data_IF_336666233427
#
_entry.id   IF_336666233427
#
_cell.length_a   1.000
_cell.length_b   1.000
_cell.length_c   1.000
_cell.angle_alpha   90.00
_cell.angle_beta   90.00
_cell.angle_gamma   90.00
#
_symmetry.space_group_name_H-M   'P 1'
#
loop_
_entity.id
_entity.type
_entity.pdbx_description
1 polymer ?
#
# COMPACT_ATOMS: atom_id res chain seq x y z
N UNK A 1 -15.38 31.46 32.18
CA UNK A 1 -15.96 31.55 31.18
C UNK A 1 -14.86 30.95 29.91
N UNK A 2 -15.13 29.62 31.00
CA UNK A 2 -15.65 28.34 30.01
C UNK A 2 -15.42 28.42 28.68
N UNK A 3 -13.94 28.53 28.44
CA UNK A 3 -13.77 27.34 26.75
C UNK A 3 -13.73 26.17 27.32
N UNK A 4 -14.25 24.84 26.81
CA UNK A 4 -14.70 23.91 26.60
C UNK A 4 -13.07 23.28 26.44
N UNK A 5 -13.10 22.26 27.58
CA UNK A 5 -12.19 21.51 27.49
C UNK A 5 -13.09 20.02 26.53
N UNK A 6 -12.43 19.93 25.52
CA UNK A 6 -12.67 18.92 24.91
C UNK A 6 -12.31 17.64 25.27
N UNK A 7 -13.20 16.95 25.93
CA UNK A 7 -12.64 15.59 26.25
C UNK A 7 -12.56 14.76 25.09
N UNK A 8 -11.23 14.60 25.01
CA UNK A 8 -10.57 13.99 23.66
C UNK A 8 -10.24 12.64 23.94
N UNK A 9 -11.86 12.14 23.67
CA UNK A 9 -11.60 10.40 23.91
C UNK A 9 -10.71 10.32 23.03
N UNK A 10 -9.87 9.23 23.18
CA UNK A 10 -8.98 8.44 21.93
C UNK A 10 -9.40 7.96 21.20
N UNK A 11 -9.51 8.21 19.79
CA UNK A 11 -9.64 7.80 18.74
C UNK A 11 -8.75 6.25 18.44
N UNK A 12 -9.35 4.95 17.78
CA UNK A 12 -8.87 3.95 18.02
C UNK A 12 -8.72 3.72 16.16
N UNK A 13 -7.49 3.45 15.99
CA UNK A 13 -7.34 3.36 13.99
C UNK A 13 -6.91 1.68 14.07
N UNK A 14 -7.30 0.71 13.35
CA UNK A 14 -6.97 -0.51 12.79
C UNK A 14 -6.33 -0.63 11.87
N UNK A 15 -5.07 -0.86 11.77
CA UNK A 15 -4.31 -0.90 10.18
C UNK A 15 -3.88 -2.35 10.21
N UNK A 16 -4.25 -2.90 8.97
CA UNK A 16 -4.30 -4.20 8.73
C UNK A 16 -3.55 -4.15 7.63
N UNK A 17 -1.78 -5.32 7.56
CA UNK A 17 -0.96 -5.17 6.31
C UNK A 17 -1.08 -6.60 5.85
N UNK A 18 -1.03 -6.27 4.39
CA UNK A 18 -1.41 -7.64 3.33
C UNK A 18 -0.44 -8.82 3.88
N UNK A 19 0.82 -8.24 3.57
CA UNK A 19 1.51 -9.34 4.04
C UNK A 19 3.08 -8.31 5.24
N UNK A 20 4.02 -9.42 5.69
CA UNK A 20 5.11 -9.01 6.00
C UNK A 20 5.81 -7.83 5.67
N UNK A 21 6.14 -8.66 4.09
CA UNK A 21 7.12 -7.63 3.14
C UNK A 21 5.99 -6.22 2.93
N UNK A 22 4.74 -6.11 2.64
CA UNK A 22 3.97 -4.54 2.80
C UNK A 22 4.51 -3.87 3.88
N UNK A 23 4.61 -4.47 5.12
CA UNK A 23 4.73 -3.79 6.34
C UNK A 23 6.29 -3.23 6.44
N UNK A 24 7.03 -4.13 6.25
CA UNK A 24 8.61 -3.71 5.63
C UNK A 24 8.89 -2.56 4.85
N UNK A 25 7.90 -2.73 3.87
CA UNK A 25 8.15 -1.71 2.84
C UNK A 25 7.29 -0.11 3.58
N UNK A 26 6.19 -0.43 4.02
CA UNK A 26 5.75 0.83 4.54
C UNK A 26 6.65 1.58 6.29
N UNK A 27 7.10 0.48 6.87
CA UNK A 27 8.64 1.06 7.66
C UNK A 27 9.60 1.55 6.93
N UNK A 28 9.99 1.26 6.04
CA UNK A 28 11.28 1.69 5.50
C UNK A 28 10.62 3.09 4.86
N UNK A 29 9.70 3.39 4.38
CA UNK A 29 9.57 4.34 3.61
C UNK A 29 9.26 5.66 4.53
N UNK A 30 8.19 5.43 5.46
CA UNK A 30 7.72 6.62 6.64
C UNK A 30 7.56 6.03 8.14
N UNK A 31 7.17 4.73 8.30
CA UNK A 31 7.13 4.65 9.66
C UNK A 31 8.64 4.49 10.83
N UNK A 32 9.35 4.58 10.24
CA UNK A 32 11.02 4.78 10.65
C UNK A 32 11.33 5.81 11.02
N UNK A 33 10.71 6.78 10.59
CA UNK A 33 10.73 8.56 10.80
C UNK A 33 9.94 8.50 11.94
N UNK A 34 8.87 8.08 12.15
CA UNK A 34 7.76 8.23 12.67
C UNK A 34 6.39 8.49 12.30
N UNK A 35 6.34 8.71 10.70
CA UNK A 35 5.17 9.05 10.17
C UNK A 35 4.28 8.12 9.65
N UNK A 36 3.13 8.00 9.59
CA UNK A 36 2.66 7.09 9.22
C UNK A 36 1.34 7.82 8.07
N UNK A 37 1.07 7.39 6.87
CA UNK A 37 0.01 8.06 6.37
C UNK A 37 -0.82 6.81 6.12
N UNK A 38 -2.35 6.93 6.32
CA UNK A 38 -3.41 6.30 6.01
C UNK A 38 -4.35 6.54 5.11
N UNK A 39 -4.80 6.02 4.06
CA UNK A 39 -5.63 6.53 2.89
C UNK A 39 -6.77 5.68 3.32
N UNK A 40 -7.90 6.92 3.59
CA UNK A 40 -8.88 6.50 4.83
C UNK A 40 -9.98 8.43 4.21
N UNK A 41 -11.37 7.75 4.39
CA UNK A 41 -11.88 8.80 4.63
C UNK A 41 -12.65 9.35 5.91
N UNK A 42 -12.18 8.65 6.68
CA UNK A 42 -12.18 8.74 8.16
C UNK A 42 -11.47 10.30 8.34
N UNK A 43 -12.82 11.44 9.34
CA UNK A 43 -12.64 12.39 9.28
C UNK A 43 -12.49 12.66 11.13
N UNK A 44 -11.07 12.69 11.75
CA UNK A 44 -10.42 12.26 12.78
C UNK A 44 -9.37 13.31 12.95
N UNK A 45 -10.17 14.98 13.49
CA UNK A 45 -9.39 16.02 13.47
C UNK A 45 -8.14 16.26 14.51
N UNK A 46 -7.39 17.17 13.72
CA UNK A 46 -6.13 17.24 13.67
C UNK A 46 -5.84 17.54 14.98
N UNK A 47 -4.77 17.15 15.75
CA UNK A 47 -4.56 17.34 17.34
C UNK A 47 -4.76 16.32 17.78
N UNK A 48 -5.28 15.27 17.59
CA UNK A 48 -6.19 14.20 18.11
C UNK A 48 -5.32 12.60 18.46
N UNK A 49 -5.17 12.82 19.78
CA UNK A 49 -4.10 11.17 20.04
C UNK A 49 -5.03 10.18 19.71
N UNK A 50 -4.51 9.33 18.97
CA UNK A 50 -5.08 7.86 18.61
C UNK A 50 -4.22 6.98 18.23
N UNK A 51 -4.89 5.80 19.39
CA UNK A 51 -4.38 4.59 19.30
C UNK A 51 -4.49 3.84 18.33
N UNK A 52 -3.27 3.56 17.57
CA UNK A 52 -2.94 3.14 15.98
C UNK A 52 -2.45 1.41 16.44
N UNK A 53 -3.56 0.48 16.25
CA UNK A 53 -3.30 -0.97 15.92
C UNK A 53 -3.03 -1.93 14.73
N UNK A 54 -1.68 -2.10 14.38
CA UNK A 54 -1.35 -2.28 13.56
C UNK A 54 -0.86 -3.66 13.18
N UNK A 55 -2.03 -4.83 12.37
CA UNK A 55 -2.12 -6.30 12.19
C UNK A 55 -0.96 -6.54 11.04
N UNK A 56 -0.02 -7.34 11.49
CA UNK A 56 1.03 -7.98 10.36
C UNK A 56 0.94 -9.17 10.45
N UNK A 57 0.86 -9.81 9.47
CA UNK A 57 0.64 -11.80 8.79
C UNK A 57 1.88 -12.23 9.90
N UNK A 58 1.95 -12.83 10.40
CA UNK A 58 2.42 -13.97 11.36
C UNK A 58 3.28 -12.75 12.95
N UNK A 59 2.58 -12.11 13.45
CA UNK A 59 3.15 -11.80 14.10
C UNK A 59 1.94 -11.26 14.87
N UNK A 60 1.83 -11.06 16.26
CA UNK A 60 1.32 -9.96 17.58
C UNK A 60 0.93 -8.72 16.84
N UNK A 61 -0.64 -8.04 16.87
CA UNK A 61 -1.24 -7.02 17.03
C UNK A 61 -0.06 -5.70 17.56
N UNK A 62 0.71 -4.66 16.99
CA UNK A 62 1.47 -4.13 17.64
C UNK A 62 0.49 -2.90 17.68
N UNK A 63 0.55 -2.50 19.16
CA UNK A 63 -0.55 -1.16 19.38
C UNK A 63 0.50 0.06 19.58
N UNK A 64 0.47 1.27 19.13
CA UNK A 64 1.17 3.03 19.03
C UNK A 64 0.33 3.71 19.21
N UNK A 65 0.92 4.75 20.08
CA UNK A 65 0.21 5.74 20.18
C UNK A 65 0.70 6.91 19.25
N UNK A 66 -0.08 7.75 18.43
CA UNK A 66 0.32 9.03 17.42
C UNK A 66 -0.92 9.74 17.67
N UNK A 67 -0.53 11.15 16.88
CA UNK A 67 -1.49 12.58 16.63
C UNK A 67 -1.55 12.52 15.43
N UNK A 68 -3.16 13.01 14.85
CA UNK A 68 -3.28 13.35 13.74
C UNK A 68 -2.62 14.52 13.53
N UNK A 69 -1.71 14.59 12.69
CA UNK A 69 -0.66 15.75 12.37
C UNK A 69 -1.45 16.26 11.34
N UNK A 70 -1.92 16.18 10.03
CA UNK A 70 -2.67 16.49 9.24
C UNK A 70 -3.77 15.49 8.78
N UNK A 71 -4.45 16.43 7.69
CA UNK A 71 -6.05 15.41 7.08
C UNK A 71 -5.49 15.74 5.79
N UNK A 72 -6.21 15.00 4.71
CA UNK A 72 -6.23 15.56 3.28
C UNK A 72 -8.01 15.12 2.95
N UNK A 73 -8.94 15.87 2.35
CA UNK A 73 -9.61 15.88 2.47
C UNK A 73 -9.98 14.85 0.42
N UNK A 74 -11.31 14.35 0.24
CA UNK A 74 -11.72 14.08 -1.11
C UNK A 74 -11.31 14.89 -1.94
N UNK A 75 -11.31 16.12 -1.99
CA UNK A 75 -11.20 17.14 -3.08
C UNK A 75 -9.71 17.51 -3.27
N UNK A 76 -8.93 17.32 -2.63
CA UNK A 76 -7.30 17.53 -2.68
C UNK A 76 -6.82 16.99 -4.08
N UNK A 77 -6.52 18.09 -5.05
CA UNK A 77 -5.54 17.71 -6.00
C UNK A 77 -3.77 17.15 -5.64
N UNK A 78 -3.87 17.01 -4.44
CA UNK A 78 -2.41 16.12 -3.89
C UNK A 78 -2.02 14.85 -3.85
N UNK A 79 -3.34 14.01 -4.04
CA UNK A 79 -3.61 12.84 -4.24
C UNK A 79 -4.93 12.28 -3.01
N UNK A 80 -5.15 10.84 -2.82
CA UNK A 80 -6.16 10.46 -2.23
C UNK A 80 -6.62 10.93 -0.84
N UNK A 81 -7.34 11.12 0.01
CA UNK A 81 -8.29 11.88 1.29
C UNK A 81 -7.28 10.50 1.74
N UNK A 82 -7.13 11.08 3.22
CA UNK A 82 -6.28 10.65 4.18
C UNK A 82 -5.78 11.16 5.42
N UNK A 83 -4.77 10.23 6.11
CA UNK A 83 -4.89 10.87 7.45
C UNK A 83 -2.99 10.85 7.49
N UNK A 84 -2.38 12.31 7.74
CA UNK A 84 -0.96 11.75 8.75
C UNK A 84 -1.05 11.64 10.28
N UNK A 85 -0.20 10.65 10.73
CA UNK A 85 -0.52 10.20 12.05
C UNK A 85 1.07 10.17 12.66
N UNK A 86 1.39 11.28 12.93
CA UNK A 86 3.03 11.43 13.82
C UNK A 86 2.85 10.37 15.31
N UNK A 87 3.50 9.19 14.90
CA UNK A 87 3.83 8.24 16.06
C UNK A 87 4.40 8.72 17.15
N UNK A 88 4.05 8.95 18.26
CA UNK A 88 4.95 8.94 19.18
C UNK A 88 6.06 8.71 19.74
N UNK A 89 6.26 7.02 19.63
CA UNK A 89 7.05 6.25 19.79
C UNK A 89 7.08 4.81 18.78
N UNK A 90 8.02 4.54 18.11
CA UNK A 90 8.28 3.42 17.62
C UNK A 90 8.77 2.53 17.27
N UNK A 91 9.22 2.53 19.17
CA UNK A 91 10.61 1.41 19.26
C UNK A 91 10.08 -0.37 19.72
N UNK A 92 8.41 -0.09 20.04
CA UNK A 92 7.82 -1.16 19.69
C UNK A 92 7.91 -2.45 18.32
N UNK A 93 7.93 -1.75 17.38
CA UNK A 93 8.10 -2.41 16.18
C UNK A 93 9.00 -3.37 15.90
N UNK A 94 10.24 -2.71 16.84
CA UNK A 94 11.78 -3.16 16.58
C UNK A 94 11.83 -4.66 16.64
N UNK A 95 11.35 -5.46 17.52
CA UNK A 95 11.12 -6.83 17.59
C UNK A 95 10.66 -7.12 17.07
N UNK A 96 9.48 -6.80 16.27
CA UNK A 96 8.33 -7.32 15.10
C UNK A 96 9.62 -7.37 13.65
N UNK A 97 10.34 -5.81 13.36
CA UNK A 97 11.19 -6.05 12.43
C UNK A 97 11.91 -6.86 12.02
N UNK A 98 12.67 -7.43 13.30
CA UNK A 98 13.76 -8.21 13.50
C UNK A 98 13.31 -9.80 13.09
N UNK A 99 12.01 -10.22 13.37
CA UNK A 99 11.32 -11.40 13.82
C UNK A 99 11.11 -11.24 11.59
N UNK A 100 9.99 -10.40 11.22
CA UNK A 100 9.87 -10.12 10.19
C UNK A 100 10.96 -10.69 9.04
N UNK A 101 12.04 -9.31 9.28
CA UNK A 101 13.34 -9.60 7.96
C UNK A 101 13.72 -10.91 8.13
N UNK A 102 14.44 -11.47 9.62
CA UNK A 102 14.68 -12.99 9.67
C UNK A 102 14.14 -14.16 8.53
N UNK A 103 12.97 -13.88 8.06
CA UNK A 103 12.09 -14.81 7.47
C UNK A 103 11.96 -14.34 5.94
N UNK A 104 12.26 -13.27 5.63
CA UNK A 104 12.02 -12.13 4.40
C UNK A 104 12.68 -12.96 3.14
N UNK A 105 12.42 -13.68 2.42
CA UNK A 105 13.40 -14.04 1.44
C UNK A 105 12.70 -13.34 -0.39
N UNK A 106 12.48 -12.48 -0.66
CA UNK A 106 12.27 -11.56 -1.34
C UNK A 106 10.39 -10.86 -1.50
N UNK A 107 10.13 -10.30 -2.83
CA UNK A 107 8.80 -9.82 -2.58
C UNK A 107 8.66 -10.47 -4.22
N UNK A 108 7.31 -11.17 -4.62
CA UNK A 108 6.85 -11.86 -5.59
C UNK A 108 5.91 -10.61 -6.60
N UNK A 109 6.88 -10.01 -8.08
CA UNK A 109 6.25 -9.43 -8.52
C UNK A 109 5.90 -9.79 -9.44
N UNK A 110 4.67 -9.96 -9.96
CA UNK A 110 3.97 -9.87 -11.10
C UNK A 110 4.14 -8.88 -12.34
N UNK A 111 4.59 -9.77 -13.39
CA UNK A 111 4.49 -8.57 -14.59
C UNK A 111 4.22 -8.79 -16.12
N UNK A 112 3.34 -8.39 -15.99
CA UNK A 112 1.94 -8.23 -17.93
C UNK A 112 2.82 -7.52 -18.81
N UNK A 113 3.21 -7.60 -19.88
CA UNK A 113 3.25 -7.13 -21.16
C UNK A 113 3.52 -8.30 -22.19
N UNK A 114 3.26 -7.73 -23.41
CA UNK A 114 2.81 -8.50 -24.49
C UNK A 114 4.04 -8.28 -25.05
N UNK A 115 4.97 -7.34 -25.32
CA UNK A 115 6.18 -6.80 -25.73
C UNK A 115 7.41 -7.91 -25.33
N UNK A 116 7.95 -8.59 -25.78
CA UNK A 116 9.07 -9.04 -24.88
C UNK A 116 10.43 -8.03 -24.47
N UNK A 117 10.48 -7.39 -25.10
CA UNK A 117 11.61 -6.24 -25.12
C UNK A 117 11.28 -5.04 -23.97
N UNK A 118 9.87 -4.94 -23.88
CA UNK A 118 9.62 -3.88 -23.03
C UNK A 118 9.23 -4.82 -21.35
N UNK A 119 8.67 -6.00 -21.84
CA UNK A 119 8.18 -7.04 -20.50
C UNK A 119 9.79 -6.94 -20.15
N UNK A 120 11.10 -7.15 -20.37
CA UNK A 120 11.96 -7.49 -20.19
C UNK A 120 12.88 -6.08 -19.53
N UNK A 121 12.37 -5.09 -19.94
CA UNK A 121 13.66 -3.74 -19.13
C UNK A 121 12.35 -3.07 -18.37
N UNK A 122 11.10 -3.90 -18.39
CA UNK A 122 10.28 -3.35 -16.89
C UNK A 122 10.55 -3.96 -15.80
N UNK A 123 11.02 -5.48 -15.92
CA UNK A 123 11.16 -6.17 -15.33
C UNK A 123 12.77 -5.82 -14.43
N UNK A 124 13.62 -5.41 -15.20
CA UNK A 124 14.71 -5.37 -14.79
C UNK A 124 14.73 -3.85 -14.16
N UNK A 125 14.11 -3.14 -14.40
CA UNK A 125 13.69 -1.54 -14.15
C UNK A 125 13.09 -1.61 -12.54
N UNK A 126 12.54 -2.59 -12.35
CA UNK A 126 11.89 -3.07 -11.07
C UNK A 126 12.57 -3.88 -10.12
N UNK A 127 13.69 -4.55 -10.49
CA UNK A 127 14.02 -5.72 -9.57
C UNK A 127 15.73 -4.74 -9.67
N UNK A 128 15.70 -3.96 -10.18
CA UNK A 128 16.80 -2.57 -9.89
C UNK A 128 16.66 -1.21 -8.66
N UNK A 129 15.10 -0.96 -8.68
CA UNK A 129 13.94 -0.51 -7.33
C UNK A 129 14.39 -1.39 -6.23
N UNK A 130 13.88 -2.89 -6.91
CA UNK A 130 13.67 -4.03 -5.00
C UNK A 130 14.40 -5.02 -5.81
N UNK A 131 15.67 -4.80 -5.48
CA UNK A 131 17.10 -6.02 -5.43
C UNK A 131 16.57 -7.40 -5.15
N UNK A 132 15.86 -7.34 -3.88
CA UNK A 132 14.99 -8.89 -3.45
C UNK A 132 13.89 -9.04 -3.98
N UNK A 133 13.01 -8.63 -5.01
CA UNK A 133 12.20 -8.93 -6.09
C UNK A 133 12.29 -10.25 -7.05
N UNK A 134 11.64 -11.27 -6.78
CA UNK A 134 11.26 -12.30 -7.76
C UNK A 134 10.62 -11.79 -8.92
N UNK A 135 10.75 -11.61 -9.92
CA UNK A 135 9.92 -11.29 -11.13
C UNK A 135 9.61 -12.67 -11.72
N UNK A 136 7.74 -12.42 -12.04
CA UNK A 136 7.37 -13.35 -12.80
C UNK A 136 6.98 -12.65 -13.70
N UNK A 137 6.79 -13.28 -14.73
CA UNK A 137 6.63 -12.51 -16.38
C UNK A 137 5.97 -13.51 -17.18
N UNK A 138 5.00 -12.39 -17.22
CA UNK A 138 3.52 -12.69 -18.09
C UNK A 138 3.40 -12.48 -19.53
N UNK A 139 3.50 -13.18 -20.77
CA UNK A 139 3.53 -12.26 -21.64
C UNK A 139 1.77 -12.28 -22.50
N UNK A 140 0.99 -13.31 -21.43
CA UNK A 140 0.09 -12.38 -22.65
C UNK A 140 -1.32 -12.91 -20.76
N UNK A 141 -2.45 -12.35 -20.63
CA UNK A 141 -3.56 -12.23 -19.24
C UNK A 141 -3.42 -13.87 -19.55
N UNK A 142 -3.54 -14.92 -20.17
CA UNK A 142 -3.99 -16.55 -19.90
C UNK A 142 -2.25 -17.15 -18.69
N UNK A 143 -1.34 -16.04 -19.00
CA UNK A 143 0.03 -16.78 -18.09
C UNK A 143 -0.39 -15.92 -16.66
N UNK A 144 -0.98 -14.48 -16.71
CA UNK A 144 -0.53 -13.89 -15.92
C UNK A 144 -1.76 -14.00 -14.51
N UNK A 145 -3.10 -14.94 -15.16
CA UNK A 145 -4.12 -15.31 -14.41
C UNK A 145 -3.64 -16.74 -13.92
N UNK A 146 -2.65 -17.74 -14.25
CA UNK A 146 -1.94 -18.69 -13.83
C UNK A 146 -1.45 -18.71 -13.01
N UNK A 147 -0.72 -17.81 -12.89
CA UNK A 147 0.13 -17.07 -11.81
C UNK A 147 -0.21 -16.02 -10.54
N UNK A 148 -1.24 -15.35 -11.18
CA UNK A 148 -1.69 -14.51 -10.14
C UNK A 148 -2.46 -15.24 -8.78
N UNK A 149 -1.43 -15.72 -7.73
CA UNK A 149 -1.91 -16.33 -6.26
C UNK A 149 -2.03 -15.35 -5.52
N UNK A 150 -2.00 -15.78 -3.97
CA UNK A 150 -1.86 -15.40 -3.21
C UNK A 150 -0.28 -14.90 -2.75
N UNK A 151 0.53 -15.57 -3.38
CA UNK A 151 2.13 -15.52 -3.08
C UNK A 151 2.33 -14.04 -4.08
N UNK A 152 1.73 -13.31 -5.11
CA UNK A 152 1.81 -12.67 -5.28
C UNK A 152 1.99 -10.74 -4.65
N UNK A 153 2.83 -10.31 -3.98
CA UNK A 153 2.75 -9.07 -3.26
C UNK A 153 2.21 -7.61 -4.17
N UNK A 154 2.45 -7.90 -5.35
CA UNK A 154 2.35 -6.75 -6.01
C UNK A 154 2.17 -7.44 -8.03
N UNK A 155 1.49 -6.74 -8.47
CA UNK A 155 1.23 -7.19 -9.52
C UNK A 155 1.45 -5.65 -10.80
N UNK A 156 2.17 -5.58 -11.70
CA UNK A 156 2.54 -4.60 -12.74
C UNK A 156 2.04 -4.82 -14.04
N UNK A 157 0.90 -4.23 -14.72
CA UNK A 157 -0.02 -4.86 -15.31
C UNK A 157 0.49 -3.70 -16.96
N UNK A 158 0.99 -3.90 -17.91
CA UNK A 158 0.76 -2.76 -19.06
C UNK A 158 -1.04 -3.53 -19.30
N UNK A 159 -1.46 -2.45 -19.77
CA UNK A 159 -2.91 -2.39 -20.26
C UNK A 159 -2.90 -1.58 -21.87
N UNK A 160 -1.56 -1.44 -22.57
CA UNK A 160 -1.94 -0.86 -23.74
C UNK A 160 -1.43 -2.05 -24.87
N UNK A 161 -1.03 -3.00 -24.79
CA UNK A 161 -0.54 -4.20 -25.74
C UNK A 161 -1.99 -4.81 -25.77
N UNK A 162 -3.11 -5.61 -24.39
CA UNK A 162 -4.28 -6.10 -24.58
C UNK A 162 -5.23 -5.63 -23.56
N UNK A 163 -5.83 -4.71 -23.95
CA UNK A 163 -6.47 -3.79 -22.93
C UNK A 163 -7.57 -4.78 -21.95
N UNK A 164 -8.52 -5.69 -23.14
CA UNK A 164 -9.02 -6.97 -22.73
C UNK A 164 -8.42 -7.76 -21.21
N UNK A 165 -7.14 -8.02 -22.04
CA UNK A 165 -6.69 -8.95 -20.68
C UNK A 165 -5.94 -8.59 -20.09
N UNK A 166 -5.38 -7.36 -20.13
CA UNK A 166 -5.34 -6.02 -18.44
C UNK A 166 -6.12 -6.05 -17.49
N UNK A 167 -6.93 -5.34 -17.97
CA UNK A 167 -8.28 -4.94 -17.11
C UNK A 167 -8.68 -6.16 -16.75
N UNK A 168 -8.73 -7.45 -17.46
CA UNK A 168 -9.27 -8.49 -16.31
C UNK A 168 -8.37 -9.41 -15.68
N UNK A 169 -6.93 -8.93 -15.87
CA UNK A 169 -6.12 -9.35 -14.91
C UNK A 169 -5.63 -8.46 -13.98
N UNK A 170 -6.17 -7.21 -13.79
CA UNK A 170 -6.78 -6.29 -12.82
C UNK A 170 -7.91 -6.27 -12.07
N UNK A 171 -8.73 -7.40 -12.14
CA UNK A 171 -9.97 -7.70 -11.41
C UNK A 171 -9.70 -8.85 -10.77
N UNK A 172 -9.13 -9.78 -11.32
CA UNK A 172 -8.69 -10.99 -10.89
C UNK A 172 -7.50 -10.72 -9.98
N UNK A 173 -6.53 -10.01 -9.66
CA UNK A 173 -5.75 -9.52 -9.01
C UNK A 173 -6.76 -8.87 -7.64
N UNK A 174 -7.80 -7.96 -7.74
CA UNK A 174 -8.92 -7.64 -6.90
C UNK A 174 -9.83 -8.36 -6.02
N UNK A 175 -10.05 -9.77 -7.00
CA UNK A 175 -10.78 -10.94 -6.76
C UNK A 175 -10.01 -11.58 -5.42
N UNK A 176 -8.56 -11.57 -5.29
CA UNK A 176 -8.13 -12.55 -4.13
C UNK A 176 -8.66 -11.66 -2.83
N UNK A 177 -8.27 -12.95 -2.03
CA UNK A 177 -8.52 -12.90 -0.23
C UNK A 177 -6.75 -13.09 0.20
N UNK A 178 -6.51 -12.18 0.71
CA UNK A 178 -6.50 -10.64 0.65
C UNK A 178 -5.93 -10.24 -1.20
N UNK A 179 -7.45 -9.03 -1.49
CA UNK A 179 -6.62 -8.44 -2.76
C UNK A 179 -5.30 -8.24 -2.85
N UNK A 180 -4.67 -8.35 -4.16
CA UNK A 180 -3.46 -8.22 -4.27
C UNK A 180 -3.27 -7.05 -4.98
N UNK A 181 -2.41 -5.79 -4.79
CA UNK A 181 -2.09 -4.68 -5.50
C UNK A 181 -1.44 -4.46 -6.24
N UNK A 182 -1.97 -3.44 -7.48
CA UNK A 182 -1.72 -3.29 -8.76
C UNK A 182 -1.16 -2.25 -9.33
N UNK A 183 -0.15 -2.27 -9.92
CA UNK A 183 0.33 -1.07 -10.75
C UNK A 183 -0.47 -1.08 -12.33
N UNK A 184 -0.98 -0.47 -13.02
CA UNK A 184 -1.89 -0.03 -14.35
C UNK A 184 -0.50 0.33 -15.31
N UNK A 185 -0.07 0.21 -16.19
CA UNK A 185 1.00 1.01 -16.98
C UNK A 185 0.15 1.32 -18.57
N UNK A 186 -0.06 2.54 -18.85
CA UNK A 186 -0.26 2.93 -20.04
C UNK A 186 -0.27 4.16 -20.47
N UNK A 187 -0.21 4.39 -21.38
CA UNK A 187 -0.06 5.82 -22.65
C UNK A 187 -1.42 6.47 -22.46
N UNK A 188 -2.51 5.43 -22.79
CA UNK A 188 -3.92 6.23 -22.94
C UNK A 188 -4.47 6.66 -21.65
N UNK A 189 -5.61 8.19 -22.02
CA UNK A 189 -5.92 8.69 -20.87
C UNK A 189 -7.32 7.81 -21.27
N UNK A 190 -7.65 7.30 -21.73
CA UNK A 190 -8.89 6.25 -21.97
C UNK A 190 -9.64 4.73 -20.90
N UNK A 191 -7.72 4.62 -21.27
CA UNK A 191 -7.14 3.11 -20.59
C UNK A 191 -7.10 3.52 -18.94
N UNK A 192 -6.09 4.35 -18.64
CA UNK A 192 -6.30 4.96 -17.71
C UNK A 192 -7.35 4.94 -16.75
N UNK A 193 -8.81 5.94 -17.13
CA UNK A 193 -9.94 5.63 -16.26
C UNK A 193 -10.15 4.16 -16.37
N UNK A 194 -10.25 3.25 -17.48
CA UNK A 194 -10.90 1.68 -17.14
C UNK A 194 -9.86 0.83 -16.31
N UNK A 195 -8.75 1.54 -16.18
CA UNK A 195 -7.84 0.72 -15.19
C UNK A 195 -8.17 1.36 -13.97
N UNK A 196 -8.54 2.28 -13.46
CA UNK A 196 -8.63 2.84 -12.51
C UNK A 196 -10.07 2.22 -11.32
N UNK A 197 -11.32 2.14 -12.54
CA UNK A 197 -12.20 1.48 -12.49
C UNK A 197 -12.41 0.14 -12.65
N UNK A 198 -11.25 -0.41 -13.15
CA UNK A 198 -11.04 -1.83 -12.59
C UNK A 198 -10.47 -2.44 -11.30
N UNK A 199 -9.98 -1.16 -10.55
CA UNK A 199 -9.53 -1.33 -9.38
C UNK A 199 -7.97 -1.29 -9.70
N UNK A 200 -7.44 -0.63 -10.10
CA UNK A 200 -5.50 -0.12 -10.50
C UNK A 200 -5.80 0.55 -8.87
N UNK A 201 -4.98 0.18 -8.21
CA UNK A 201 -4.15 1.04 -6.96
C UNK A 201 -3.06 2.05 -7.17
N UNK A 202 -2.38 2.18 -8.50
CA UNK A 202 -1.63 3.12 -8.92
C UNK A 202 -1.43 3.13 -10.21
N UNK A 203 -1.40 4.24 -10.90
CA UNK A 203 -1.31 4.22 -12.53
C UNK A 203 0.03 4.53 -13.15
N UNK A 204 0.76 4.88 -14.09
CA UNK A 204 2.35 4.50 -14.62
C UNK A 204 1.97 5.26 -16.04
N UNK A 205 2.76 5.65 -16.59
CA UNK A 205 2.83 6.27 -17.85
C UNK A 205 3.67 5.17 -18.64
N UNK A 206 3.38 4.79 -20.02
CA UNK A 206 4.09 4.09 -20.61
C UNK A 206 5.27 4.47 -21.42
N UNK A 207 6.26 4.14 -21.92
CA UNK A 207 7.41 3.02 -20.67
C UNK A 207 7.32 4.32 -19.49
N UNK A 208 7.20 3.61 -18.18
CA UNK A 208 7.64 4.73 -17.07
C UNK A 208 8.99 4.70 -16.89
N UNK A 209 9.16 6.32 -16.54
CA UNK A 209 10.80 7.01 -16.00
C UNK A 209 10.97 5.98 -14.48
N UNK A 210 12.67 5.63 -14.37
CA UNK A 210 12.84 5.47 -13.41
C UNK A 210 11.82 5.64 -12.08
N UNK A 211 12.21 6.90 -11.69
CA UNK A 211 11.92 7.53 -10.59
C UNK A 211 10.08 7.66 -10.36
N UNK A 212 9.22 7.77 -11.62
CA UNK A 212 7.78 7.64 -11.64
C UNK A 212 7.37 6.21 -10.85
N UNK A 213 8.16 4.87 -11.70
CA UNK A 213 8.10 3.38 -11.50
C UNK A 213 8.43 3.34 -9.93
N UNK A 214 9.39 4.24 -9.37
CA UNK A 214 9.72 3.73 -7.93
C UNK A 214 8.49 4.29 -7.14
N UNK A 215 8.18 5.79 -7.35
CA UNK A 215 7.44 6.04 -6.49
C UNK A 215 5.84 5.30 -6.51
N UNK A 216 5.29 4.90 -7.54
CA UNK A 216 3.89 4.21 -7.91
C UNK A 216 4.31 2.78 -7.01
N UNK A 217 5.33 1.86 -7.70
CA UNK A 217 5.76 0.74 -6.52
C UNK A 217 5.64 0.86 -5.49
N UNK A 218 6.61 1.64 -4.54
CA UNK A 218 6.69 1.82 -3.46
C UNK A 218 5.18 2.02 -2.45
N UNK A 219 4.29 2.87 -3.00
CA UNK A 219 3.30 3.21 -3.17
C UNK A 219 2.63 2.41 -2.91
N UNK A 220 1.90 1.52 -3.73
CA UNK A 220 0.91 0.45 -4.25
C UNK A 220 1.69 -1.08 -2.64
N UNK A 221 2.90 -1.18 -2.96
CA UNK A 221 3.58 -1.69 -1.43
C UNK A 221 3.26 -1.45 0.03
N UNK A 222 3.20 -0.54 0.30
CA UNK A 222 3.20 0.04 1.39
C UNK A 222 1.62 0.30 1.94
N UNK A 223 0.66 0.84 1.25
CA UNK A 223 -0.61 0.69 1.17
C UNK A 223 -0.91 -0.54 2.02
N UNK A 224 -1.70 -0.22 3.58
CA UNK A 224 -2.71 -1.28 4.10
C UNK A 224 -3.62 -1.33 3.43
N UNK A 225 -4.29 -2.86 4.09
CA UNK A 225 -5.17 -3.30 3.29
C UNK A 225 -7.26 -3.15 3.71
N UNK A 226 -6.82 -2.88 5.16
CA UNK A 226 -7.86 -2.07 6.04
C UNK A 226 -7.34 -1.00 6.84
N UNK A 227 -7.95 0.13 6.45
CA UNK A 227 -8.08 1.28 7.86
C UNK A 227 -9.27 1.71 8.17
N UNK A 228 -9.60 1.00 9.97
CA UNK A 228 -11.24 1.06 10.18
C UNK A 228 -10.54 2.19 11.60
N UNK A 229 -11.19 3.63 11.39
CA UNK A 229 -11.18 4.83 12.28
C UNK A 229 -12.70 4.22 13.03
N UNK A 230 -12.39 4.03 14.54
CA UNK A 230 -13.30 3.96 14.92
C UNK A 230 -13.22 5.24 16.12
N UNK A 231 -14.89 5.04 16.45
CA UNK A 231 -14.79 6.46 17.75
C UNK A 231 -14.60 6.02 19.20
N UNK A 232 -14.63 7.28 19.89
CA UNK A 232 -13.85 7.60 21.12
C UNK A 232 -13.32 5.95 22.05
N UNK A 233 -12.26 5.66 22.34
CA UNK A 233 -11.80 4.65 22.92
C UNK A 233 -11.42 4.62 24.29
N UNK A 234 -11.33 3.86 24.99
CA UNK A 234 -10.71 4.01 26.60
C UNK A 234 -9.40 3.56 26.43
N UNK A 235 -8.08 4.79 26.89
CA UNK A 235 -6.59 3.79 26.33
C UNK A 235 -6.29 3.00 28.00
N UNK A 236 -5.67 2.27 28.11
CA UNK A 236 -5.34 1.64 28.95
C UNK A 236 -4.04 2.32 29.65
N UNK A 237 -4.20 2.24 31.28
CA UNK A 237 -3.52 3.14 32.32
C UNK A 237 -2.13 2.89 32.17
N UNK A 238 -1.29 4.12 31.46
CA UNK A 238 0.18 4.34 31.53
C UNK A 238 0.78 3.70 32.79
N UNK A 239 0.96 2.85 32.52
CA UNK A 239 2.62 2.05 33.48
C UNK A 239 3.48 2.90 34.04
#
# INVERSE_FOLDING_TARGET
MSEREHDRLPYAVQVEFRTASSFLVAYSVNLSRGGLFLETDADIPTGTTTQVTMHVPGTDPVVLLGVVAWQRGIESPEGPPGLGIELMDTTPLGAVIDKLVSKFHGMHILVLSGDRQDRTTLARSIKSIISTAEIMQAADASVAAALMTNEVDLAVIDVDYDADGGLKTLKAAKALNPPVPTVAITSNASLREHARVAGADELATNPPPFAELQVVLMRALSKPIVVRGSGPVTLPPTQ
#
